data_IF_624330123801
#
_entry.id   IF_624330123801
#
_cell.length_a   1.000
_cell.length_b   1.000
_cell.length_c   1.000
_cell.angle_alpha   90.00
_cell.angle_beta   90.00
_cell.angle_gamma   90.00
#
_symmetry.space_group_name_H-M   'P 1'
#
loop_
_entity.id
_entity.type
_entity.pdbx_description
1 polymer ?
#
# COMPACT_ATOMS: atom_id res chain seq x y z
N UNK A 1 -6.36 -3.55 18.71
CA UNK A 1 -5.04 -4.15 18.06
C UNK A 1 -4.85 -5.67 18.21
N UNK A 2 -4.47 -5.61 16.47
CA UNK A 2 -4.46 -7.49 16.76
C UNK A 2 -3.65 -7.93 17.71
N UNK A 3 -3.79 -9.24 18.03
CA UNK A 3 -2.71 -10.41 18.46
C UNK A 3 -1.35 -10.37 18.11
N UNK A 4 -0.81 -10.04 18.08
CA UNK A 4 0.29 -10.30 17.51
C UNK A 4 1.38 -11.50 18.38
N UNK A 5 1.88 -12.66 18.11
CA UNK A 5 3.27 -13.43 18.87
C UNK A 5 4.23 -13.00 18.63
N UNK A 6 5.61 -12.37 18.86
CA UNK A 6 7.07 -12.52 18.82
C UNK A 6 7.84 -13.43 18.99
N UNK A 7 8.44 -14.13 18.34
CA UNK A 7 9.39 -15.16 18.93
C UNK A 7 10.51 -15.22 17.89
N UNK A 8 11.73 -15.87 18.25
CA UNK A 8 12.83 -16.18 17.04
C UNK A 8 12.82 -17.71 16.29
N UNK A 9 12.88 -17.86 15.13
CA UNK A 9 12.74 -18.73 14.31
C UNK A 9 14.00 -18.95 13.73
N UNK A 10 14.40 -20.16 13.30
CA UNK A 10 15.41 -20.38 12.07
C UNK A 10 14.77 -20.65 11.16
N UNK A 11 15.02 -19.59 10.31
CA UNK A 11 14.44 -19.72 8.60
C UNK A 11 15.70 -19.99 8.01
N UNK A 12 15.01 -20.24 6.36
CA UNK A 12 16.38 -21.33 5.41
C UNK A 12 15.89 -19.72 4.54
N UNK A 13 17.82 -19.24 4.47
CA UNK A 13 18.21 -18.28 3.17
C UNK A 13 17.76 -18.80 1.95
N UNK A 14 16.92 -17.91 1.15
CA UNK A 14 16.78 -17.83 -0.27
C UNK A 14 18.25 -18.11 -1.25
N UNK A 15 18.65 -18.29 -1.41
CA UNK A 15 20.33 -18.34 -1.99
C UNK A 15 19.80 -17.84 -3.38
N UNK A 16 21.15 -16.76 -3.56
CA UNK A 16 21.04 -15.48 -4.48
C UNK A 16 21.09 -16.42 -6.14
N UNK A 17 22.21 -17.29 -5.81
CA UNK A 17 22.68 -18.15 -7.11
C UNK A 17 21.85 -19.04 -7.70
N UNK A 18 20.94 -19.84 -6.73
CA UNK A 18 19.69 -20.94 -6.97
C UNK A 18 18.21 -20.45 -6.12
N UNK A 19 17.78 -19.56 -6.50
CA UNK A 19 16.68 -19.60 -5.68
C UNK A 19 15.66 -20.18 -5.63
N UNK A 20 15.26 -21.71 -6.28
CA UNK A 20 14.86 -22.67 -6.96
C UNK A 20 14.89 -23.95 -5.53
N UNK A 21 16.59 -23.43 -4.89
CA UNK A 21 17.09 -24.70 -3.92
C UNK A 21 16.05 -25.21 -3.01
N UNK A 22 15.92 -26.73 -2.99
CA UNK A 22 14.88 -26.87 -1.87
C UNK A 22 15.15 -26.39 -0.67
N UNK A 23 14.17 -25.75 0.31
CA UNK A 23 14.77 -25.35 1.39
C UNK A 23 15.50 -26.20 2.10
N UNK A 24 14.97 -27.50 2.65
CA UNK A 24 15.87 -28.05 3.18
C UNK A 24 17.71 -28.09 3.52
N UNK A 25 17.99 -27.88 1.89
CA UNK A 25 19.18 -27.97 1.44
C UNK A 25 19.95 -26.13 1.81
N UNK A 26 18.93 -25.36 2.00
CA UNK A 26 19.34 -23.91 2.43
C UNK A 26 20.36 -24.07 3.82
N UNK A 27 20.98 -22.49 3.70
CA UNK A 27 21.52 -22.70 4.98
C UNK A 27 20.48 -21.64 6.22
N UNK A 28 20.41 -21.64 7.56
CA UNK A 28 19.55 -21.31 8.27
C UNK A 28 19.90 -20.30 9.06
N UNK A 29 19.08 -18.48 9.07
CA UNK A 29 19.46 -17.70 10.05
C UNK A 29 18.68 -17.49 11.21
N UNK A 30 18.87 -16.94 12.17
CA UNK A 30 18.05 -16.39 13.54
C UNK A 30 16.96 -15.58 13.02
N UNK A 31 15.91 -15.49 12.92
CA UNK A 31 15.40 -14.26 12.75
C UNK A 31 13.89 -13.53 13.82
N UNK A 32 13.23 -12.25 14.07
CA UNK A 32 12.57 -12.14 14.85
C UNK A 32 10.90 -12.54 13.89
N UNK A 33 10.11 -13.68 14.11
CA UNK A 33 9.11 -13.89 13.45
C UNK A 33 8.08 -13.23 13.78
N UNK A 34 7.58 -11.94 13.51
CA UNK A 34 5.78 -11.41 14.18
C UNK A 34 5.13 -11.93 13.54
N UNK A 35 4.30 -12.79 14.11
CA UNK A 35 3.20 -13.71 13.18
C UNK A 35 1.64 -13.01 14.39
N UNK A 36 0.73 -12.65 13.61
CA UNK A 36 -0.94 -12.21 13.92
C UNK A 36 -1.15 -13.41 14.20
N UNK A 37 -2.10 -13.83 15.39
CA UNK A 37 -2.74 -14.42 15.95
C UNK A 37 -4.27 -14.54 15.85
N UNK A 38 -5.20 -15.79 15.57
CA UNK A 38 -6.47 -15.59 15.50
C UNK A 38 -7.03 -15.13 14.70
N UNK A 39 -6.63 -14.31 13.25
CA UNK A 39 -7.17 -13.68 12.28
C UNK A 39 -8.40 -14.30 11.97
N UNK A 40 -8.02 -15.60 11.31
CA UNK A 40 -8.58 -16.74 10.27
C UNK A 40 -9.93 -17.07 11.47
N UNK A 41 -9.56 -17.53 12.48
CA UNK A 41 -10.81 -17.83 13.89
C UNK A 41 -11.91 -16.68 14.16
N UNK A 42 -11.11 -15.66 13.92
CA UNK A 42 -12.11 -14.20 14.04
C UNK A 42 -13.05 -14.10 12.99
N UNK A 43 -12.59 -14.24 11.86
CA UNK A 43 -13.09 -13.73 10.38
C UNK A 43 -14.27 -14.89 10.37
N UNK A 44 -13.32 -16.65 10.09
CA UNK A 44 -14.70 -17.44 10.68
C UNK A 44 -16.19 -17.07 11.16
N UNK A 45 -15.50 -16.66 12.58
CA UNK A 45 -16.35 -16.46 13.27
C UNK A 45 -17.97 -15.34 13.24
N UNK A 46 -17.24 -14.18 12.85
CA UNK A 46 -18.07 -12.74 12.05
C UNK A 46 -18.59 -13.18 11.04
N UNK A 47 -18.16 -14.03 10.08
CA UNK A 47 -18.95 -14.27 8.92
C UNK A 47 -20.28 -15.14 9.27
N UNK A 48 -20.00 -16.49 10.17
CA UNK A 48 -21.55 -16.89 10.78
C UNK A 48 -22.31 -15.83 11.64
N UNK A 49 -21.70 -15.83 12.26
CA UNK A 49 -22.48 -14.60 13.49
C UNK A 49 -23.60 -13.62 12.33
N UNK A 50 -22.97 -12.75 11.42
CA UNK A 50 -23.19 -12.01 10.31
C UNK A 50 -24.31 -13.01 9.28
N UNK A 51 -23.89 -13.81 8.94
CA UNK A 51 -24.76 -14.65 8.60
C UNK A 51 -26.07 -15.16 8.41
N UNK A 52 -25.99 -15.62 10.46
CA UNK A 52 -27.41 -16.60 10.88
C UNK A 52 -27.85 -15.59 11.25
N UNK A 53 -27.92 -13.98 11.75
CA UNK A 53 -28.27 -12.93 12.22
C UNK A 53 -29.37 -12.55 11.52
N UNK A 54 -29.34 -12.80 9.71
CA UNK A 54 -30.04 -12.45 9.01
C UNK A 54 -29.59 -11.00 8.39
N UNK A 55 -29.16 -9.73 8.62
CA UNK A 55 -28.52 -8.66 8.38
C UNK A 55 -28.21 -8.76 7.40
N UNK A 56 -27.57 -9.43 6.94
CA UNK A 56 -27.26 -9.46 5.06
C UNK A 56 -27.42 -10.36 4.19
N UNK A 57 -27.19 -10.32 3.12
CA UNK A 57 -27.51 -10.78 1.98
C UNK A 57 -26.59 -11.64 1.21
N UNK A 58 -25.18 -10.95 1.24
CA UNK A 58 -23.76 -11.21 0.94
C UNK A 58 -22.70 -11.01 1.92
N UNK A 59 -21.63 -12.63 1.56
CA UNK A 59 -20.30 -12.42 2.11
C UNK A 59 -19.45 -12.04 1.12
N UNK A 60 -18.46 -10.86 1.54
CA UNK A 60 -17.06 -11.00 0.41
C UNK A 60 -16.40 -11.83 1.06
N UNK A 61 -15.58 -12.46 1.15
CA UNK A 61 -14.43 -13.03 1.68
C UNK A 61 -13.19 -12.64 0.30
N UNK A 62 -12.12 -11.47 1.51
CA UNK A 62 -11.29 -11.25 0.67
C UNK A 62 -9.64 -12.16 1.15
N UNK A 63 -9.28 -13.03 -0.01
CA UNK A 63 -8.41 -14.54 0.71
C UNK A 63 -7.85 -15.01 0.17
N UNK A 64 -6.94 -15.66 -0.25
CA UNK A 64 -6.22 -17.04 -0.55
C UNK A 64 -6.21 -17.90 0.15
N UNK A 65 -6.30 -17.78 1.60
CA UNK A 65 -5.93 -18.92 2.17
C UNK A 65 -7.04 -20.38 2.46
N UNK A 66 -6.50 -21.23 2.30
CA UNK A 66 -7.12 -22.90 2.40
C UNK A 66 -7.65 -22.73 3.93
N UNK A 67 -7.18 -21.95 4.92
CA UNK A 67 -7.73 -22.59 6.30
C UNK A 67 -9.17 -22.12 6.69
N UNK A 68 -9.92 -21.33 5.77
CA UNK A 68 -11.28 -20.77 5.54
C UNK A 68 -12.52 -21.53 4.60
N UNK A 69 -11.60 -22.74 3.93
CA UNK A 69 -12.79 -23.52 3.33
C UNK A 69 -13.99 -24.41 4.02
N UNK A 70 -13.41 -24.53 5.60
CA UNK A 70 -14.36 -25.68 6.41
C UNK A 70 -15.69 -24.10 6.82
N UNK A 71 -14.68 -23.15 6.89
CA UNK A 71 -15.85 -21.94 6.93
C UNK A 71 -17.24 -21.62 6.10
N UNK A 72 -16.63 -21.64 4.93
CA UNK A 72 -17.92 -21.57 3.52
C UNK A 72 -18.28 -22.69 3.16
N UNK A 73 -18.04 -24.02 3.40
CA UNK A 73 -18.51 -25.14 3.54
C UNK A 73 -19.69 -25.29 4.27
N UNK A 74 -19.81 -25.10 5.73
CA UNK A 74 -20.91 -24.87 6.35
C UNK A 74 -21.56 -23.54 6.21
N UNK A 75 -21.39 -22.28 5.74
CA UNK A 75 -21.88 -21.58 5.63
C UNK A 75 -22.67 -21.92 4.18
N UNK A 76 -22.09 -22.49 3.08
CA UNK A 76 -23.32 -22.91 2.40
C UNK A 76 -24.51 -24.07 2.91
N UNK A 77 -24.06 -24.78 3.71
CA UNK A 77 -24.83 -25.56 4.10
C UNK A 77 -26.10 -25.00 5.22
N UNK A 78 -25.96 -24.00 5.99
CA UNK A 78 -26.66 -23.43 6.97
C UNK A 78 -27.22 -22.41 6.20
N UNK A 79 -26.45 -21.90 5.47
CA UNK A 79 -27.23 -20.32 4.77
C UNK A 79 -26.84 -19.88 3.34
N UNK A 80 -27.46 -21.12 2.33
CA UNK A 80 -27.80 -21.35 1.85
C UNK A 80 -27.80 -20.25 0.36
N UNK A 81 -29.04 -19.43 1.38
CA UNK A 81 -29.71 -17.87 0.56
C UNK A 81 -28.59 -16.69 0.58
N UNK A 82 -27.59 -16.79 1.46
CA UNK A 82 -26.60 -15.76 1.39
C UNK A 82 -25.37 -16.24 -0.07
N UNK A 83 -25.28 -14.96 -0.34
CA UNK A 83 -24.72 -15.02 -1.78
C UNK A 83 -23.10 -14.83 -1.02
N UNK A 84 -22.04 -15.59 -2.07
CA UNK A 84 -20.53 -15.67 -1.13
C UNK A 84 -20.01 -15.43 -2.14
N UNK A 85 -18.94 -14.37 -2.30
CA UNK A 85 -18.26 -13.58 -2.60
C UNK A 85 -16.87 -13.81 -2.51
N UNK A 86 -15.68 -14.59 -2.93
CA UNK A 86 -14.42 -14.57 -3.41
C UNK A 86 -13.47 -13.61 -3.70
N UNK A 87 -12.85 -12.34 -3.43
CA UNK A 87 -11.45 -11.85 -3.72
C UNK A 87 -9.80 -12.47 -3.43
N UNK A 88 -9.35 -12.50 -4.21
CA UNK A 88 -8.30 -13.44 -4.36
C UNK A 88 -7.06 -12.34 -3.89
N UNK A 89 -6.77 -11.78 -3.27
CA UNK A 89 -5.68 -10.15 -3.11
C UNK A 89 -4.42 -10.84 -3.73
N UNK A 90 -4.26 -11.08 -5.29
CA UNK A 90 -3.14 -11.23 -6.24
C UNK A 90 -3.27 -9.92 -7.24
N UNK A 91 -2.04 -10.03 -8.08
CA UNK A 91 -1.32 -9.26 -8.63
C UNK A 91 -1.53 -9.78 -10.43
N UNK A 92 -1.55 -8.95 -11.36
CA UNK A 92 -1.24 -9.81 -12.43
C UNK A 92 0.34 -8.99 -12.51
N UNK A 93 1.30 -10.40 -12.82
CA UNK A 93 2.52 -10.21 -13.40
C UNK A 93 2.87 -10.37 -14.51
N UNK A 94 3.70 -9.19 -15.62
CA UNK A 94 4.46 -9.72 -16.84
C UNK A 94 3.44 -9.10 -18.21
N UNK A 95 3.90 -8.85 -18.46
CA UNK A 95 3.45 -8.47 -20.13
C UNK A 95 2.02 -9.22 -20.71
N UNK A 96 2.25 -10.62 -20.14
CA UNK A 96 1.45 -11.89 -20.41
C UNK A 96 0.12 -11.89 -19.26
N UNK A 97 -0.02 -10.99 -18.53
CA UNK A 97 -0.95 -10.75 -17.29
C UNK A 97 -1.17 -12.10 -16.69
N UNK A 98 -0.33 -13.18 -16.43
CA UNK A 98 0.06 -13.93 -15.55
C UNK A 98 -0.36 -13.20 -14.14
N UNK A 99 -0.77 -14.58 -12.96
CA UNK A 99 -0.96 -14.59 -11.97
C UNK A 99 -0.07 -14.68 -11.04
N UNK A 100 -0.02 -13.61 -10.44
CA UNK A 100 1.49 -13.76 -8.97
C UNK A 100 0.67 -15.27 -8.08
N UNK A 101 0.08 -15.54 -7.91
CA UNK A 101 -0.63 -16.62 -7.38
C UNK A 101 -1.72 -17.23 -7.83
N UNK A 102 -1.95 -18.59 -8.26
CA UNK A 102 -2.97 -18.96 -9.07
C UNK A 102 -3.96 -18.99 -7.38
N UNK A 103 -5.48 -18.68 -7.87
CA UNK A 103 -6.72 -18.84 -7.52
C UNK A 103 -6.89 -20.32 -6.67
N UNK A 104 -7.49 -20.34 -5.31
CA UNK A 104 -7.10 -21.55 -4.61
C UNK A 104 -8.52 -22.65 -5.03
N UNK A 105 -8.37 -23.19 -5.93
CA UNK A 105 -9.46 -24.29 -6.44
C UNK A 105 -10.58 -24.61 -5.59
N UNK A 106 -10.52 -24.96 -4.09
CA UNK A 106 -11.35 -25.09 -3.07
C UNK A 106 -12.67 -24.21 -2.80
N UNK A 107 -11.47 -22.50 -2.51
CA UNK A 107 -12.35 -21.75 -2.14
C UNK A 107 -13.50 -21.17 -3.34
N UNK A 108 -13.10 -21.21 -4.54
CA UNK A 108 -13.48 -21.02 -5.79
C UNK A 108 -14.41 -21.49 -5.80
N UNK A 109 -14.51 -22.80 -5.69
CA UNK A 109 -15.56 -23.49 -6.06
C UNK A 109 -17.12 -23.33 -4.69
N UNK A 110 -16.27 -22.70 -3.71
CA UNK A 110 -17.36 -22.55 -2.64
C UNK A 110 -18.80 -21.16 -2.83
N UNK A 111 -17.55 -20.53 -3.73
CA UNK A 111 -18.40 -18.80 -4.10
C UNK A 111 -19.13 -18.96 -4.98
N UNK A 112 -20.08 -18.11 -5.22
CA UNK A 112 -20.97 -18.03 -6.26
C UNK A 112 -20.16 -16.70 -7.41
N UNK A 113 -19.32 -16.41 -6.88
CA UNK A 113 -18.46 -15.40 -7.89
C UNK A 113 -16.92 -15.30 -7.60
N UNK A 114 -16.05 -15.10 -7.97
CA UNK A 114 -14.93 -14.97 -7.80
C UNK A 114 -14.05 -13.60 -8.54
N UNK A 115 -13.57 -12.77 -8.22
CA UNK A 115 -12.56 -12.26 -7.95
C UNK A 115 -11.03 -12.59 -8.36
N UNK A 116 -10.69 -12.67 -9.38
CA UNK A 116 -9.12 -13.55 -9.18
C UNK A 116 -8.16 -12.41 -9.40
N UNK A 117 -7.93 -11.13 -9.26
CA UNK A 117 -7.06 -10.48 -9.14
C UNK A 117 -7.74 -8.87 -9.18
N UNK A 118 -6.91 -8.16 -8.42
CA UNK A 118 -7.06 -6.54 -8.58
C UNK A 118 -5.97 -6.14 -8.81
N UNK A 119 -6.57 -5.10 -10.00
CA UNK A 119 -5.38 -4.04 -11.08
C UNK A 119 -4.95 -3.30 -10.15
N UNK A 120 -3.73 -2.95 -11.21
CA UNK A 120 -2.89 -1.72 -10.27
C UNK A 120 -3.77 -0.44 -10.72
N UNK A 121 -4.99 0.01 -11.31
CA UNK A 121 -5.40 0.99 -11.13
C UNK A 121 -6.52 1.00 -10.02
N UNK A 122 -7.00 0.15 -9.77
CA UNK A 122 -8.05 0.01 -8.74
C UNK A 122 -7.78 0.41 -7.64
N UNK A 123 -6.02 -0.31 -7.65
CA UNK A 123 -5.58 -0.06 -5.96
C UNK A 123 -4.96 1.27 -6.30
N UNK A 124 -4.71 2.03 -7.17
CA UNK A 124 -4.31 3.67 -7.32
C UNK A 124 -5.39 4.03 -7.00
N UNK A 125 -6.87 4.24 -7.58
CA UNK A 125 -7.91 4.86 -6.99
C UNK A 125 -8.28 4.46 -5.60
N UNK A 126 -7.96 3.59 -5.22
CA UNK A 126 -8.42 3.28 -3.77
C UNK A 126 -7.74 3.50 -2.82
N UNK A 127 -6.52 4.52 -2.67
CA UNK A 127 -6.01 4.83 -1.31
C UNK A 127 -6.56 5.23 -0.89
N UNK A 128 -6.20 5.41 0.45
CA UNK A 128 -6.87 5.93 1.72
C UNK A 128 -6.55 7.32 1.53
N UNK A 129 -6.59 8.44 2.19
CA UNK A 129 -5.83 10.40 2.52
C UNK A 129 -4.77 10.03 2.89
N UNK A 130 -3.55 11.00 2.68
CA UNK A 130 -2.42 10.72 2.91
C UNK A 130 -2.42 11.38 4.89
N UNK A 131 -3.81 11.28 5.33
CA UNK A 131 -3.65 11.94 6.77
C UNK A 131 -5.48 11.26 6.93
N UNK A 132 -5.40 10.33 7.36
CA UNK A 132 -6.65 9.99 8.47
C UNK A 132 -6.50 10.19 9.73
N UNK A 133 -7.82 10.69 10.10
CA UNK A 133 -8.50 11.12 11.33
C UNK A 133 -8.56 10.29 12.28
N UNK A 134 -7.55 9.86 13.30
CA UNK A 134 -7.92 9.13 14.36
C UNK A 134 -8.53 9.34 15.89
N UNK A 135 -9.15 8.69 16.76
CA UNK A 135 -9.55 8.98 17.84
C UNK A 135 -8.77 9.88 18.79
N UNK A 136 -7.15 9.66 18.60
CA UNK A 136 -6.30 10.29 19.57
C UNK A 136 -5.08 11.01 18.70
N UNK A 137 -4.81 10.44 17.29
CA UNK A 137 -3.50 10.96 16.52
C UNK A 137 -3.94 10.40 15.57
N UNK A 138 -4.05 11.35 14.14
CA UNK A 138 -4.12 11.37 12.64
C UNK A 138 -2.93 9.95 12.48
N UNK A 139 -3.16 9.25 11.49
CA UNK A 139 -1.90 8.33 10.49
C UNK A 139 -2.07 9.11 9.69
N UNK A 140 -0.17 9.41 9.62
CA UNK A 140 0.15 10.13 8.43
C UNK A 140 0.50 8.86 7.42
N UNK A 141 0.61 9.32 6.48
CA UNK A 141 1.64 8.41 5.05
C UNK A 141 2.79 8.40 5.10
N UNK A 142 3.24 6.82 5.68
CA UNK A 142 4.78 6.90 5.86
C UNK A 142 5.82 7.40 4.72
N UNK A 143 6.88 8.01 4.74
CA UNK A 143 7.19 8.54 3.45
C UNK A 143 8.06 7.53 2.93
N UNK A 144 8.32 6.33 3.70
CA UNK A 144 8.94 4.77 2.89
C UNK A 144 7.67 4.41 1.99
N UNK A 145 6.10 5.06 1.89
CA UNK A 145 5.05 4.65 1.45
C UNK A 145 4.82 5.22 -0.15
N UNK A 146 5.76 5.77 -0.75
CA UNK A 146 5.82 6.78 -1.82
C UNK A 146 6.80 5.82 -2.58
N UNK A 147 6.13 6.34 -4.13
CA UNK A 147 6.87 5.15 -5.07
C UNK A 147 8.21 5.21 -5.02
N UNK A 148 8.98 6.55 -4.64
CA UNK A 148 10.26 6.45 -4.82
C UNK A 148 10.63 7.50 -3.04
N UNK A 149 10.49 7.01 -2.36
CA UNK A 149 10.38 8.10 -0.79
C UNK A 149 12.13 8.69 -0.75
N UNK A 150 13.14 8.53 -1.76
CA UNK A 150 14.36 9.62 -1.83
C UNK A 150 13.98 10.73 -2.81
N UNK A 151 13.15 10.62 -3.28
CA UNK A 151 12.99 11.71 -3.95
C UNK A 151 11.94 12.76 -3.19
N UNK A 152 11.16 11.93 -2.57
CA UNK A 152 10.48 12.41 -1.63
C UNK A 152 11.42 13.48 -1.12
N UNK A 153 12.24 12.84 -0.31
CA UNK A 153 13.17 13.26 1.10
C UNK A 153 13.88 14.45 0.43
N UNK A 154 14.73 14.65 -0.80
CA UNK A 154 15.15 15.60 -1.67
C UNK A 154 14.29 16.58 -1.66
N UNK A 155 13.37 16.53 -2.49
CA UNK A 155 11.63 17.48 -2.33
C UNK A 155 11.57 18.22 -1.06
N UNK A 156 11.59 17.72 0.22
CA UNK A 156 11.22 18.04 1.47
C UNK A 156 12.97 19.28 1.62
N UNK A 157 13.99 18.65 1.48
CA UNK A 157 15.38 19.07 1.86
C UNK A 157 15.38 20.47 0.94
N UNK A 158 14.70 20.39 -0.12
CA UNK A 158 15.12 21.52 -1.26
C UNK A 158 14.55 22.60 -1.32
N UNK A 159 13.36 22.13 -0.31
CA UNK A 159 11.70 23.47 -0.82
C UNK A 159 12.65 24.19 0.88
N UNK A 160 13.25 23.81 1.77
CA UNK A 160 13.41 24.25 3.39
C UNK A 160 13.76 25.71 3.49
N UNK A 161 14.47 26.20 2.00
CA UNK A 161 14.80 27.52 2.33
C UNK A 161 13.16 28.83 1.82
N UNK A 162 12.30 28.53 1.14
CA UNK A 162 11.24 28.80 0.86
C UNK A 162 10.10 27.87 1.63
N UNK A 163 9.98 27.15 2.03
CA UNK A 163 8.88 26.17 2.64
C UNK A 163 9.22 25.73 4.40
N UNK A 164 9.02 26.43 5.19
CA UNK A 164 9.76 26.15 6.52
C UNK A 164 9.53 24.52 7.17
N UNK A 165 7.97 24.31 7.20
CA UNK A 165 7.61 23.04 7.53
C UNK A 165 7.73 21.84 6.00
N UNK A 166 7.87 20.53 6.49
CA UNK A 166 7.26 19.50 5.84
C UNK A 166 5.59 19.52 5.78
N UNK A 167 4.87 20.12 6.48
CA UNK A 167 3.19 20.40 5.97
C UNK A 167 3.03 21.33 5.44
N UNK A 168 4.58 22.45 5.17
CA UNK A 168 4.21 23.47 3.84
C UNK A 168 4.40 22.49 2.46
N UNK A 169 5.46 21.89 2.79
CA UNK A 169 5.58 21.41 1.27
C UNK A 169 4.90 20.83 0.68
N UNK A 170 4.48 20.11 1.53
CA UNK A 170 3.51 18.58 0.59
C UNK A 170 2.35 19.08 0.70
N UNK A 171 1.82 20.54 1.47
CA UNK A 171 0.82 20.90 1.01
C UNK A 171 1.22 22.21 -0.41
N UNK A 172 2.20 23.06 -0.73
CA UNK A 172 2.12 23.22 -1.79
C UNK A 172 2.58 21.29 -2.85
N UNK A 173 3.07 20.53 -2.79
CA UNK A 173 3.51 19.47 -3.38
C UNK A 173 2.03 19.07 -4.17
N UNK A 174 0.93 19.16 -3.53
CA UNK A 174 -0.33 18.37 -3.91
C UNK A 174 -1.28 19.43 -4.26
N UNK A 175 -0.80 20.39 -4.78
CA UNK A 175 -1.69 21.62 -5.52
C UNK A 175 -0.86 21.90 -7.02
N UNK A 176 -1.93 21.45 -7.75
CA UNK A 176 -1.91 21.94 -9.26
C UNK A 176 -0.56 23.25 -9.48
N UNK A 177 0.22 23.02 -10.01
CA UNK A 177 1.17 23.93 -10.06
C UNK A 177 1.19 24.41 -11.83
N UNK A 178 1.10 26.20 -12.16
CA UNK A 178 0.86 26.37 -13.47
C UNK A 178 2.10 26.27 -14.07
N UNK A 179 3.48 26.22 -13.02
CA UNK A 179 4.94 26.03 -13.65
C UNK A 179 5.15 24.80 -14.30
N UNK A 180 4.43 23.32 -14.13
CA UNK A 180 4.61 22.20 -14.21
C UNK A 180 3.52 21.77 -15.03
N UNK A 181 2.94 22.64 -15.96
CA UNK A 181 1.55 21.86 -16.54
C UNK A 181 0.34 22.34 -16.21
N UNK A 182 0.03 22.27 -14.64
CA UNK A 182 -1.12 22.21 -14.06
C UNK A 182 -0.80 20.50 -13.50
N UNK A 183 0.34 19.81 -13.75
CA UNK A 183 0.37 19.03 -12.47
C UNK A 183 0.51 19.11 -11.26
N UNK A 184 1.00 18.42 -10.20
CA UNK A 184 1.23 18.43 -8.76
C UNK A 184 2.17 17.61 -9.00
N UNK A 185 3.01 18.37 -8.24
CA UNK A 185 4.58 18.03 -7.76
C UNK A 185 4.69 16.65 -7.29
N UNK A 186 3.85 16.28 -6.07
CA UNK A 186 3.73 14.86 -5.70
C UNK A 186 3.61 13.78 -6.95
N UNK A 187 2.75 13.54 -7.15
CA UNK A 187 2.75 12.96 -8.75
C UNK A 187 4.18 12.75 -9.63
N UNK A 188 4.66 13.64 -10.01
CA UNK A 188 5.74 14.10 -10.56
C UNK A 188 7.05 13.49 -10.01
N UNK A 189 7.21 13.58 -8.92
CA UNK A 189 8.30 12.73 -8.28
C UNK A 189 8.15 10.68 -8.23
N UNK A 190 7.00 10.54 -8.78
CA UNK A 190 7.18 9.05 -8.59
C UNK A 190 7.76 8.31 -10.07
N UNK A 191 8.27 9.21 -10.76
CA UNK A 191 9.59 9.13 -11.94
C UNK A 191 10.27 9.79 -11.59
N UNK A 192 11.82 9.47 -12.41
CA UNK A 192 12.94 9.72 -12.47
C UNK A 192 12.98 11.13 -13.28
N UNK A 193 12.29 11.62 -14.35
CA UNK A 193 12.30 12.35 -15.08
C UNK A 193 11.29 13.44 -14.51
N UNK A 194 9.90 13.12 -14.03
CA UNK A 194 9.40 14.10 -12.89
C UNK A 194 9.81 14.49 -12.08
N UNK A 195 10.59 13.64 -11.25
CA UNK A 195 11.71 14.19 -10.10
C UNK A 195 12.73 15.61 -10.82
N UNK A 196 12.85 15.13 -11.51
CA UNK A 196 14.56 16.25 -12.24
C UNK A 196 13.29 17.43 -12.41
N UNK A 197 12.18 17.42 -13.20
CA UNK A 197 11.41 18.48 -13.61
C UNK A 197 11.04 19.52 -12.29
N UNK A 198 10.85 19.14 -11.17
CA UNK A 198 10.57 19.25 -9.77
C UNK A 198 11.68 20.05 -9.19
N UNK A 199 12.72 19.16 -9.59
CA UNK A 199 13.36 19.49 -8.44
C UNK A 199 14.55 20.93 -9.47
N UNK A 200 14.15 21.23 -10.87
CA UNK A 200 15.01 22.42 -11.42
C UNK A 200 13.65 23.17 -11.28
N UNK A 201 12.53 23.32 -10.99
CA UNK A 201 11.46 24.16 -10.64
C UNK A 201 11.96 24.57 -9.64
N UNK A 202 11.96 23.93 -8.38
CA UNK A 202 12.70 24.54 -7.00
C UNK A 202 13.57 25.51 -6.83
N UNK A 203 15.07 24.91 -8.15
CA UNK A 203 16.26 25.47 -7.94
C UNK A 203 16.32 26.93 -8.33
N UNK A 204 15.76 27.34 -9.53
CA UNK A 204 14.71 28.18 -10.82
C UNK A 204 14.28 29.03 -9.44
N UNK A 205 13.36 28.83 -8.87
CA UNK A 205 12.37 29.81 -7.90
C UNK A 205 13.43 29.90 -6.75
N UNK A 206 14.47 28.85 -6.16
CA UNK A 206 14.88 29.82 -4.85
C UNK A 206 15.98 30.53 -5.84
N UNK A 207 16.49 30.81 -6.83
CA UNK A 207 17.91 31.70 -7.75
C UNK A 207 17.00 32.99 -7.59
N UNK A 208 15.81 33.14 -8.04
CA UNK A 208 15.17 34.18 -9.05
C UNK A 208 14.31 34.79 -7.43
N UNK A 209 14.33 34.17 -6.51
CA UNK A 209 14.02 34.89 -5.07
C UNK A 209 15.33 35.10 -4.25
N UNK A 210 16.37 34.45 -4.51
CA UNK A 210 17.69 35.16 -4.00
C UNK A 210 18.43 36.78 -4.59
N UNK A 211 18.14 36.90 -6.18
CA UNK A 211 17.75 37.63 -6.70
C UNK A 211 17.14 38.99 -6.41
N UNK A 212 16.26 38.85 -5.86
CA UNK A 212 15.09 39.60 -5.70
C UNK A 212 15.58 40.41 -4.36
N UNK A 213 16.15 39.27 -3.69
CA UNK A 213 16.37 40.15 -2.55
C UNK A 213 17.72 40.30 -2.57
N UNK A 214 18.78 40.27 -3.24
CA UNK A 214 19.84 41.28 -3.49
C UNK A 214 19.97 42.68 -3.99
N UNK A 215 19.03 42.63 -5.11
CA UNK A 215 18.62 44.46 -5.48
C UNK A 215 17.70 44.77 -4.28
N UNK A 216 17.31 44.10 -3.26
CA UNK A 216 16.54 45.41 -2.42
C UNK A 216 17.41 45.73 -1.57
N UNK A 217 18.89 45.38 -1.26
CA UNK A 217 19.78 45.61 -0.54
C UNK A 217 20.42 46.65 -0.69
N UNK A 218 20.64 46.51 -2.47
CA UNK A 218 21.60 48.09 -3.13
C UNK A 218 21.05 49.03 -3.07
N UNK A 219 18.99 48.91 -3.24
CA UNK A 219 18.29 50.40 -3.62
C UNK A 219 18.42 50.61 -2.00
N UNK A 220 18.83 50.23 -0.89
CA UNK A 220 18.87 50.88 0.56
C UNK A 220 19.97 51.42 0.74
N UNK A 221 20.93 51.31 0.01
CA UNK A 221 22.39 52.49 0.36
C UNK A 221 22.76 53.80 0.17
#
# INVERSE_FOLDING_TARGET
MGHYSLYKANQHIVPADDPKRWPRDCDKIQVWKLEEKQSDVNLALHLYDDALSGDIDQVVLVTNDTDLTPALEMLQARCPHIVRGLVIPTRKVGAGGDLEREANVSLAKLAHWVRRHISDDELRTSQLPDVVPGRRRASVKPHSWYAKPHHLARMLEMARPVLRTEGEVLKWARRESAHLGGRRPIDLIETDAGAVEVFDYIEAYIRNQLDKAGDQDDLSS
#
